data_IF_675039892553
#
_entry.id   IF_675039892553
#
_cell.length_a   1.000
_cell.length_b   1.000
_cell.length_c   1.000
_cell.angle_alpha   90.00
_cell.angle_beta   90.00
_cell.angle_gamma   90.00
#
_symmetry.space_group_name_H-M   'P 1'
#
loop_
_entity.id
_entity.type
_entity.pdbx_description
1 polymer ?
#
# COMPACT_ATOMS: atom_id res chain seq x y z
N UNK A 1 -10.00 -12.58 3.53
CA UNK A 1 -10.56 -11.23 3.31
C UNK A 1 -10.09 -10.56 1.66
N UNK A 2 -11.12 -10.74 1.10
CA UNK A 2 -10.77 -10.57 -0.18
C UNK A 2 -10.83 -8.91 -0.68
N UNK A 3 -10.46 -8.66 -1.97
CA UNK A 3 -9.83 -7.34 -2.35
C UNK A 3 -11.13 -6.64 -2.13
N UNK A 4 -12.41 -6.68 -2.26
CA UNK A 4 -13.24 -5.69 -2.26
C UNK A 4 -14.10 -4.94 -0.76
N UNK A 5 -13.21 -5.90 0.09
CA UNK A 5 -13.47 -6.10 1.86
C UNK A 5 -12.39 -4.80 2.09
N UNK A 6 -11.29 -5.53 1.50
CA UNK A 6 -10.29 -4.61 2.15
C UNK A 6 -10.86 -2.94 1.34
N UNK A 7 -10.49 -2.66 0.10
CA UNK A 7 -11.23 -1.35 -0.40
C UNK A 7 -12.24 -0.54 0.27
N UNK A 8 -13.04 -1.48 1.00
CA UNK A 8 -14.39 -0.78 1.90
C UNK A 8 -13.92 -0.07 3.16
N UNK A 9 -13.40 -1.06 3.90
CA UNK A 9 -12.21 -0.68 5.24
C UNK A 9 -11.13 0.47 4.69
N UNK A 10 -10.21 0.67 4.01
CA UNK A 10 -10.06 1.62 3.78
C UNK A 10 -10.32 2.86 3.25
N UNK A 11 -11.66 2.85 2.46
CA UNK A 11 -12.82 3.75 2.30
C UNK A 11 -13.03 4.28 3.79
N UNK A 12 -13.53 3.47 4.73
CA UNK A 12 -14.13 3.88 5.93
C UNK A 12 -12.84 4.49 6.97
N UNK A 13 -11.87 3.80 6.95
CA UNK A 13 -10.05 4.39 7.69
C UNK A 13 -10.13 6.01 6.86
N UNK A 14 -10.42 6.04 5.41
CA UNK A 14 -10.35 7.48 4.92
C UNK A 14 -11.21 8.36 5.48
N UNK A 15 -12.44 7.98 5.64
CA UNK A 15 -13.37 8.99 6.27
C UNK A 15 -13.40 9.28 7.73
N UNK A 16 -12.60 8.04 8.38
CA UNK A 16 -11.84 8.42 9.62
C UNK A 16 -11.29 9.50 10.02
N UNK A 17 -10.54 10.34 8.89
CA UNK A 17 -9.30 10.81 8.76
C UNK A 17 -8.01 10.48 8.83
N UNK A 18 -7.78 9.19 8.81
CA UNK A 18 -6.24 8.57 9.36
C UNK A 18 -5.60 9.53 8.05
N UNK A 19 -4.40 9.61 8.59
CA UNK A 19 -2.90 10.12 7.95
C UNK A 19 -2.33 9.34 7.05
N UNK A 20 -2.46 8.15 8.02
CA UNK A 20 -1.43 7.21 7.20
C UNK A 20 -1.88 5.73 6.91
N UNK A 21 -2.29 4.91 6.05
CA UNK A 21 -2.72 3.44 6.15
C UNK A 21 -1.66 2.58 5.47
N UNK A 22 -1.27 1.55 5.98
CA UNK A 22 -0.05 0.46 5.69
C UNK A 22 -1.30 -0.53 4.82
N UNK A 23 -0.91 -0.69 3.33
CA UNK A 23 -1.58 -1.68 2.80
C UNK A 23 -0.94 -2.88 2.45
N UNK A 24 -0.03 -3.26 3.21
CA UNK A 24 0.96 -4.31 3.60
C UNK A 24 2.25 -4.70 2.90
N UNK A 25 2.26 -5.85 2.26
CA UNK A 25 3.98 -6.60 1.77
C UNK A 25 3.59 -6.76 0.76
N UNK A 26 3.91 -5.60 -0.76
CA UNK A 26 4.02 -6.11 -1.58
C UNK A 26 5.06 -7.66 -2.55
N UNK A 27 5.82 -7.20 -1.91
CA UNK A 27 6.68 -8.42 -2.51
C UNK A 27 6.85 -9.87 -1.91
N UNK A 28 5.56 -9.95 -1.04
CA UNK A 28 5.16 -11.50 -0.03
C UNK A 28 4.46 -12.08 -1.40
N UNK A 29 3.99 -11.95 -2.09
CA UNK A 29 3.29 -12.17 -3.62
C UNK A 29 2.59 -11.70 -4.76
N UNK A 30 2.06 -12.25 -5.84
CA UNK A 30 2.00 -11.53 -6.57
C UNK A 30 0.40 -10.90 -6.26
N UNK A 31 -0.50 -11.52 -5.73
CA UNK A 31 -1.78 -11.09 -5.47
C UNK A 31 -1.53 -10.01 -4.13
N UNK A 32 -0.61 -9.87 -3.37
CA UNK A 32 -0.16 -8.75 -2.51
C UNK A 32 0.22 -7.36 -3.11
N UNK A 33 1.37 -7.97 -4.34
CA UNK A 33 1.42 -6.52 -5.60
C UNK A 33 0.19 -5.68 -5.33
N UNK A 34 -0.63 -6.73 -6.31
CA UNK A 34 -2.11 -6.24 -7.45
C UNK A 34 -2.69 -5.51 -6.00
N UNK A 35 -2.96 -6.43 -4.88
CA UNK A 35 -4.37 -5.60 -4.04
C UNK A 35 -3.53 -4.08 -3.41
N UNK A 36 -1.96 -3.81 -3.04
CA UNK A 36 -1.56 -2.82 -2.82
C UNK A 36 -1.18 -1.65 -3.94
N UNK A 37 -1.72 -2.61 -5.37
CA UNK A 37 -1.75 -1.22 -6.11
C UNK A 37 -3.43 -0.87 -6.37
N UNK A 38 -4.33 -1.85 -6.16
CA UNK A 38 -5.61 -1.45 -6.04
C UNK A 38 -5.97 -0.78 -4.81
N UNK A 39 -5.49 -0.71 -3.97
CA UNK A 39 -5.38 0.52 -3.03
C UNK A 39 -5.25 1.31 -2.67
N UNK A 40 -3.55 1.54 -3.84
CA UNK A 40 -3.41 2.63 -3.78
C UNK A 40 -3.98 3.89 -5.29
N UNK A 41 -4.61 2.69 -6.05
CA UNK A 41 -5.29 3.98 -7.04
C UNK A 41 -6.65 4.11 -6.78
N UNK A 42 -7.32 3.24 -5.89
CA UNK A 42 -8.62 3.67 -5.29
C UNK A 42 -8.70 5.15 -4.45
N UNK A 43 -7.26 5.31 -3.51
CA UNK A 43 -7.11 6.64 -3.01
C UNK A 43 -6.94 7.65 -3.62
N UNK A 44 -6.50 7.59 -5.02
CA UNK A 44 -6.25 8.69 -6.48
C UNK A 44 -7.63 8.82 -6.56
N UNK A 45 -8.67 8.04 -6.65
CA UNK A 45 -9.82 8.37 -7.40
C UNK A 45 -10.65 8.92 -6.71
N UNK A 46 -10.66 8.80 -5.09
CA UNK A 46 -11.74 9.29 -4.55
C UNK A 46 -11.19 10.08 -3.63
N UNK A 47 -10.01 9.77 -2.69
CA UNK A 47 -9.64 10.63 -1.54
C UNK A 47 -8.07 10.65 -1.52
N UNK A 48 -7.75 11.99 -1.81
CA UNK A 48 -6.75 12.52 -1.41
C UNK A 48 -5.50 12.39 -0.30
N UNK A 49 -6.46 11.79 0.75
CA UNK A 49 -5.63 11.01 1.97
C UNK A 49 -6.75 9.78 2.77
N UNK A 50 -5.98 8.82 3.22
CA UNK A 50 -4.52 8.94 3.66
C UNK A 50 -3.65 8.74 2.83
N UNK A 51 -2.42 8.97 3.30
CA UNK A 51 -1.19 8.29 2.69
C UNK A 51 -1.01 6.85 2.54
N UNK A 52 -1.28 6.14 1.34
CA UNK A 52 -0.98 4.67 1.46
C UNK A 52 0.62 4.87 1.86
N UNK A 53 1.21 3.78 2.73
CA UNK A 53 2.25 3.04 3.04
C UNK A 53 2.11 1.55 2.55
N UNK A 54 3.41 0.90 2.24
CA UNK A 54 3.63 -0.60 2.43
C UNK A 54 5.02 -0.72 2.60
N UNK A 55 4.86 -2.06 3.39
CA UNK A 55 6.30 -2.83 4.14
C UNK A 55 7.25 -2.90 2.76
N UNK A 56 8.48 -3.16 2.82
CA UNK A 56 9.44 -3.78 2.06
C UNK A 56 10.48 -4.43 2.68
N UNK A 57 11.52 -5.26 2.25
CA UNK A 57 12.87 -5.74 2.69
C UNK A 57 13.91 -5.04 2.27
N UNK A 58 14.98 -4.37 2.47
CA UNK A 58 16.09 -4.10 2.22
C UNK A 58 16.91 -4.42 0.98
N UNK A 59 16.11 -5.29 -0.25
CA UNK A 59 16.81 -5.33 -1.38
C UNK A 59 16.14 -4.90 -2.44
N UNK A 60 17.02 -4.74 -3.01
CA UNK A 60 16.98 -3.74 -4.51
C UNK A 60 15.57 -4.21 -5.33
N UNK A 61 15.81 -5.08 -5.25
CA UNK A 61 14.63 -6.05 -6.17
C UNK A 61 13.31 -5.49 -5.39
N UNK A 62 12.89 -5.66 -3.88
CA UNK A 62 11.81 -5.64 -3.44
C UNK A 62 11.56 -4.01 -2.95
N UNK A 63 12.54 -3.01 -3.01
CA UNK A 63 12.22 -1.88 -3.39
C UNK A 63 11.62 -1.62 -3.95
N UNK A 64 12.09 -1.72 -6.06
CA UNK A 64 11.66 -1.65 -6.66
C UNK A 64 10.46 -2.07 -7.36
N UNK A 65 9.89 -2.87 -6.99
CA UNK A 65 8.65 -4.02 -6.67
C UNK A 65 7.42 -3.29 -5.70
N UNK A 66 7.99 -2.81 -4.16
CA UNK A 66 7.20 -2.03 -3.65
C UNK A 66 6.97 -0.88 -4.23
N UNK A 67 7.42 0.05 -4.51
CA UNK A 67 7.70 1.12 -5.54
C UNK A 67 6.77 1.13 -6.40
N UNK A 68 7.13 0.53 -7.13
CA UNK A 68 5.87 -0.26 -8.75
C UNK A 68 4.05 -0.03 -8.11
N UNK A 69 3.82 -0.83 -6.92
CA UNK A 69 2.94 -0.93 -6.67
C UNK A 69 2.36 0.25 -6.20
N UNK A 70 2.98 1.38 -5.30
CA UNK A 70 2.83 2.23 -4.93
C UNK A 70 2.73 3.55 -5.82
N UNK A 71 3.46 3.42 -7.16
CA UNK A 71 3.06 4.70 -8.10
C UNK A 71 1.77 5.20 -8.70
N UNK A 72 0.71 4.15 -8.18
CA UNK A 72 -0.66 4.15 -8.58
C UNK A 72 -0.90 5.65 -7.73
N UNK A 73 -1.03 5.92 -6.66
CA UNK A 73 -0.87 7.29 -5.52
C UNK A 73 -0.39 8.20 -5.73
N UNK A 74 -0.67 8.66 -6.74
CA UNK A 74 0.36 10.17 -7.28
C UNK A 74 -1.20 11.35 -6.10
N UNK A 75 -0.71 10.99 -5.11
CA UNK A 75 -1.26 12.51 -4.54
C UNK A 75 0.21 12.37 -2.94
N UNK A 76 0.79 13.14 -3.35
CA UNK A 76 1.97 14.18 -3.57
C UNK A 76 3.29 13.41 -2.28
N UNK A 77 2.75 12.27 -1.93
CA UNK A 77 4.15 12.14 -0.52
C UNK A 77 4.09 10.39 -0.46
N UNK A 78 4.10 9.17 -1.57
CA UNK A 78 3.98 7.64 -1.09
C UNK A 78 5.26 7.43 -0.12
N UNK A 79 5.01 7.06 1.21
CA UNK A 79 6.09 6.80 2.00
C UNK A 79 6.09 5.31 2.44
N UNK A 80 7.59 4.17 1.93
CA UNK A 80 8.13 3.11 2.45
C UNK A 80 8.25 2.99 3.62
N UNK A 81 8.42 1.74 3.98
CA UNK A 81 8.81 1.60 5.44
C UNK A 81 9.29 0.19 5.15
N UNK A 82 10.95 0.77 5.78
CA UNK A 82 12.07 -0.60 5.19
C UNK A 82 11.78 -1.69 6.83
N UNK A 83 12.31 -2.82 6.86
CA UNK A 83 11.97 -3.51 8.12
C UNK A 83 12.46 -4.75 7.39
N UNK A 84 13.54 -5.34 8.74
CA UNK A 84 13.99 -6.80 8.49
C UNK A 84 13.60 -8.16 9.43
N UNK A 85 13.07 -8.48 8.33
CA UNK A 85 11.90 -9.53 8.45
C UNK A 85 12.84 -10.89 8.73
N UNK A 86 12.75 -11.61 9.62
CA UNK A 86 13.76 -12.68 10.17
C UNK A 86 12.70 -13.93 9.66
N UNK A 87 13.08 -14.42 8.52
CA UNK A 87 13.08 -15.49 8.21
C UNK A 87 13.15 -16.91 9.30
N UNK A 88 11.58 -17.06 9.88
CA UNK A 88 12.35 -18.48 10.42
C UNK A 88 11.89 -19.74 10.01
#
# INVERSE_FOLDING_TARGET
MTSKEKLDIVRQLAKLGVDVIEAGFPTASDAAFELVKLVAQEMKRDMCRPVICAFTRSTKKDIDRTWEALLAQICLRPKMTKGKQHAH
#
